data_IF_948465578703
#
_entry.id   IF_948465578703
#
_cell.length_a   1.000
_cell.length_b   1.000
_cell.length_c   1.000
_cell.angle_alpha   90.00
_cell.angle_beta   90.00
_cell.angle_gamma   90.00
#
_symmetry.space_group_name_H-M   'P 1'
#
loop_
_entity.id
_entity.type
_entity.pdbx_description
1 polymer ?
#
# COMPACT_ATOMS: atom_id res chain seq x y z
N UNK A 1 26.59 -7.47 -22.87
CA UNK A 1 25.18 -8.85 -23.42
C UNK A 1 24.59 -8.83 -21.95
N UNK A 2 23.29 -8.04 -22.25
CA UNK A 2 22.14 -8.61 -21.00
C UNK A 2 21.46 -10.08 -21.47
N UNK A 3 22.10 -10.35 -20.09
CA UNK A 3 21.64 -12.03 -19.97
C UNK A 3 20.31 -12.21 -20.29
N UNK A 4 19.48 -13.04 -20.98
CA UNK A 4 18.11 -12.92 -21.48
C UNK A 4 17.27 -13.48 -20.33
N UNK A 5 16.52 -13.10 -19.68
CA UNK A 5 15.60 -13.45 -18.37
C UNK A 5 14.85 -14.89 -18.74
N UNK A 6 15.57 -15.84 -17.59
CA UNK A 6 14.35 -16.43 -17.91
C UNK A 6 12.86 -16.52 -17.52
N UNK A 7 12.12 -17.40 -17.82
CA UNK A 7 10.19 -17.65 -17.49
C UNK A 7 10.21 -17.65 -16.19
N UNK A 8 10.69 -18.38 -15.20
CA UNK A 8 10.75 -17.87 -14.32
C UNK A 8 10.93 -16.46 -13.55
N UNK A 9 12.14 -16.04 -13.88
CA UNK A 9 12.49 -14.65 -13.60
C UNK A 9 11.24 -13.22 -13.65
N UNK A 10 10.99 -13.53 -15.23
CA UNK A 10 9.74 -12.80 -15.55
C UNK A 10 8.44 -12.93 -15.13
N UNK A 11 8.24 -14.09 -15.23
CA UNK A 11 6.77 -14.45 -13.86
C UNK A 11 7.18 -13.98 -12.34
N UNK A 12 8.20 -14.29 -11.51
CA UNK A 12 8.71 -13.70 -10.22
C UNK A 12 8.37 -12.07 -10.83
N UNK A 13 8.93 -11.13 -11.58
CA UNK A 13 8.92 -9.58 -11.76
C UNK A 13 7.66 -9.51 -11.87
N UNK A 14 7.00 -9.98 -12.60
CA UNK A 14 5.20 -9.78 -12.53
C UNK A 14 4.75 -9.95 -11.83
N UNK A 15 5.03 -11.10 -10.96
CA UNK A 15 4.01 -11.65 -9.64
C UNK A 15 4.75 -10.32 -8.60
N UNK A 16 5.73 -9.70 -8.58
CA UNK A 16 6.79 -8.48 -7.38
C UNK A 16 5.68 -7.29 -7.56
N UNK A 17 4.98 -7.21 -8.63
CA UNK A 17 4.16 -5.61 -9.11
C UNK A 17 2.89 -5.99 -9.36
N UNK A 18 1.81 -5.70 -8.48
CA UNK A 18 0.59 -6.00 -8.51
C UNK A 18 -0.62 -5.21 -9.66
N UNK A 19 0.66 -4.47 -10.68
CA UNK A 19 0.01 -4.64 -11.78
C UNK A 19 -0.91 -5.94 -12.56
N UNK A 20 -0.67 -6.88 -12.65
CA UNK A 20 -0.58 -8.44 -13.18
C UNK A 20 -2.50 -8.30 -12.28
N UNK A 21 -2.77 -7.43 -11.55
CA UNK A 21 -3.90 -7.99 -10.85
C UNK A 21 -5.70 -7.49 -11.52
N UNK A 22 -5.07 -6.16 -12.78
CA UNK A 22 -5.91 -6.12 -13.59
C UNK A 22 -5.48 -5.87 -14.56
N UNK A 23 -5.18 -7.30 -15.32
CA UNK A 23 -4.43 -7.49 -16.73
C UNK A 23 -5.13 -9.35 -16.70
N UNK A 24 -6.04 -9.05 -16.69
CA UNK A 24 -6.75 -10.82 -17.11
C UNK A 24 -5.69 -11.67 -17.99
N UNK A 25 -4.92 -11.06 -19.14
CA UNK A 25 -3.94 -12.37 -19.68
C UNK A 25 -3.44 -12.96 -18.94
N UNK A 26 -2.27 -12.02 -17.69
CA UNK A 26 -1.45 -12.55 -16.58
C UNK A 26 -2.01 -13.40 -15.52
N UNK A 27 -3.22 -12.77 -15.23
CA UNK A 27 -3.90 -13.60 -14.44
C UNK A 27 -4.36 -15.38 -15.00
N UNK A 28 -4.46 -14.94 -16.10
CA UNK A 28 -5.09 -16.33 -16.54
C UNK A 28 -3.31 -17.17 -16.92
N UNK A 29 -1.87 -16.85 -17.30
CA UNK A 29 -1.08 -17.76 -16.90
C UNK A 29 -0.80 -18.09 -15.77
N UNK A 30 -0.94 -17.33 -14.98
CA UNK A 30 -0.97 -17.91 -13.49
C UNK A 30 -1.51 -19.30 -13.27
N UNK A 31 -3.00 -19.05 -13.56
CA UNK A 31 -4.05 -19.81 -13.22
C UNK A 31 -3.74 -21.32 -14.19
N UNK A 32 -3.12 -20.98 -15.63
CA UNK A 32 -2.95 -21.98 -15.95
C UNK A 32 -1.50 -23.28 -16.10
N UNK A 33 -0.59 -22.54 -14.87
CA UNK A 33 0.29 -22.94 -14.45
C UNK A 33 -0.22 -24.28 -13.40
N UNK A 34 -0.85 -24.06 -12.91
CA UNK A 34 -1.68 -24.58 -11.66
C UNK A 34 -2.78 -24.48 -11.07
N UNK A 35 -4.30 -24.92 -11.60
CA UNK A 35 -5.40 -24.17 -11.73
C UNK A 35 -6.01 -24.52 -9.98
N UNK A 36 -5.52 -25.76 -9.46
CA UNK A 36 -5.55 -26.01 -8.21
C UNK A 36 -4.85 -25.58 -6.86
N UNK A 37 -3.90 -25.38 -7.54
CA UNK A 37 -2.62 -24.34 -6.76
C UNK A 37 -2.80 -23.18 -6.39
N UNK A 38 -3.48 -22.09 -7.84
CA UNK A 38 -3.62 -21.14 -7.90
C UNK A 38 -5.11 -20.79 -6.53
N UNK A 39 -6.54 -21.23 -6.71
CA UNK A 39 -6.80 -21.51 -5.78
C UNK A 39 -6.30 -21.96 -3.90
N UNK A 40 -5.77 -22.73 -4.06
CA UNK A 40 -5.52 -23.16 -2.35
C UNK A 40 -4.62 -21.80 -1.87
N UNK A 41 -3.97 -21.64 -2.89
CA UNK A 41 -3.17 -20.36 -2.40
C UNK A 41 -4.03 -18.54 -2.34
N UNK A 42 -5.13 -18.98 -2.70
CA UNK A 42 -5.81 -17.20 -2.55
C UNK A 42 -5.37 -16.53 -4.05
N UNK A 43 -5.08 -17.50 -4.75
CA UNK A 43 -4.76 -16.35 -6.03
C UNK A 43 -3.35 -15.37 -6.09
N UNK A 44 -2.46 -15.89 -5.42
CA UNK A 44 -1.02 -15.28 -4.62
C UNK A 44 -0.45 -15.90 -5.78
N UNK A 45 0.65 -15.36 -6.37
CA UNK A 45 1.72 -15.53 -7.39
C UNK A 45 2.67 -15.99 -7.37
N UNK A 46 3.37 -15.36 -5.44
CA UNK A 46 3.92 -15.34 -5.13
C UNK A 46 4.44 -16.74 -4.53
N UNK A 47 3.32 -16.93 -3.75
CA UNK A 47 2.97 -18.74 -3.27
C UNK A 47 3.13 -19.65 -4.46
N UNK A 48 2.39 -19.39 -5.39
CA UNK A 48 2.43 -20.35 -6.65
C UNK A 48 3.80 -20.80 -7.39
N UNK A 49 4.73 -19.33 -7.13
CA UNK A 49 5.54 -20.07 -7.58
C UNK A 49 6.62 -20.15 -6.61
N UNK A 50 6.53 -20.42 -5.46
CA UNK A 50 7.32 -21.24 -4.69
C UNK A 50 7.30 -23.16 -4.60
N UNK A 51 6.15 -23.35 -5.44
CA UNK A 51 5.82 -24.61 -5.53
C UNK A 51 6.79 -25.01 -6.59
N UNK A 52 6.95 -23.87 -7.48
CA UNK A 52 7.26 -24.24 -9.18
C UNK A 52 8.50 -23.52 -9.84
N UNK A 53 9.49 -23.97 -8.89
CA UNK A 53 11.32 -23.74 -9.69
C UNK A 53 11.57 -24.00 -11.11
N UNK A 54 12.51 -23.50 -11.23
CA UNK A 54 13.03 -23.05 -12.75
C UNK A 54 12.42 -24.11 -13.48
N UNK A 55 12.76 -25.71 -13.23
CA UNK A 55 12.89 -26.45 -14.38
C UNK A 55 11.46 -27.32 -14.51
N UNK A 56 10.36 -27.48 -13.10
CA UNK A 56 9.06 -27.59 -13.06
C UNK A 56 8.41 -26.70 -14.17
N UNK A 57 8.66 -25.81 -13.43
CA UNK A 57 7.97 -24.23 -14.49
C UNK A 57 8.64 -24.80 -16.21
N UNK A 58 9.62 -24.56 -16.33
CA UNK A 58 9.73 -24.58 -17.46
C UNK A 58 9.47 -25.96 -18.34
N UNK A 59 8.98 -27.07 -17.75
CA UNK A 59 8.62 -28.36 -17.86
C UNK A 59 6.71 -28.46 -18.18
N UNK A 60 6.61 -27.39 -17.51
CA UNK A 60 4.84 -26.88 -17.33
C UNK A 60 4.47 -25.80 -18.27
N UNK A 61 5.57 -25.14 -18.84
CA UNK A 61 5.42 -23.85 -19.61
C UNK A 61 5.18 -24.82 -20.97
N UNK A 62 6.35 -25.22 -21.54
CA UNK A 62 6.24 -26.65 -22.60
C UNK A 62 4.74 -27.03 -22.99
N UNK A 63 4.50 -27.79 -21.66
CA UNK A 63 3.02 -28.75 -21.72
C UNK A 63 1.74 -27.83 -22.14
N UNK A 64 1.84 -26.72 -21.43
CA UNK A 64 0.75 -25.76 -21.71
C UNK A 64 0.97 -24.91 -22.78
N UNK A 65 1.98 -24.76 -23.15
CA UNK A 65 1.98 -23.94 -24.17
C UNK A 65 2.31 -22.19 -23.87
N UNK A 66 2.99 -22.18 -22.82
CA UNK A 66 2.84 -20.91 -22.18
C UNK A 66 3.81 -19.34 -22.62
N UNK A 67 5.05 -20.19 -22.69
CA UNK A 67 6.21 -19.67 -23.80
C UNK A 67 6.14 -17.98 -24.19
N UNK A 68 4.98 -18.20 -25.39
CA UNK A 68 4.97 -17.20 -25.86
C UNK A 68 3.81 -16.11 -25.52
N UNK A 69 3.28 -16.34 -24.47
CA UNK A 69 1.96 -15.45 -23.68
C UNK A 69 3.02 -15.21 -22.40
N UNK A 70 3.80 -15.91 -21.95
CA UNK A 70 4.49 -15.36 -20.75
C UNK A 70 5.72 -13.76 -21.23
N UNK A 71 6.23 -14.46 -22.42
CA UNK A 71 7.19 -13.64 -22.92
C UNK A 71 6.58 -11.87 -23.30
N UNK A 72 4.94 -12.57 -24.23
CA UNK A 72 4.54 -11.76 -24.46
C UNK A 72 3.76 -10.22 -23.63
N UNK A 73 3.34 -10.55 -22.39
CA UNK A 73 2.83 -10.25 -21.02
C UNK A 73 4.09 -9.49 -20.44
N UNK A 74 5.05 -9.72 -20.26
CA UNK A 74 6.07 -9.35 -19.81
C UNK A 74 6.82 -7.88 -20.88
N UNK A 75 6.78 -8.46 -22.06
CA UNK A 75 7.15 -7.44 -23.01
C UNK A 75 6.29 -6.33 -22.41
N UNK A 76 5.10 -6.63 -22.69
CA UNK A 76 3.93 -5.83 -22.55
C UNK A 76 3.86 -4.71 -21.29
N UNK A 77 4.10 -5.37 -19.82
CA UNK A 77 4.54 -4.94 -18.56
C UNK A 77 5.64 -4.09 -18.90
N UNK A 78 6.89 -4.67 -19.28
CA UNK A 78 8.33 -3.49 -19.54
C UNK A 78 7.78 -1.53 -20.51
N UNK A 79 7.24 -2.30 -21.37
CA UNK A 79 6.47 -1.20 -22.37
C UNK A 79 5.94 -0.25 -21.44
N UNK A 80 4.74 -0.59 -20.63
CA UNK A 80 4.00 -0.36 -19.98
C UNK A 80 5.13 0.37 -18.45
N UNK A 81 5.71 0.03 -18.42
CA UNK A 81 6.33 0.58 -16.94
C UNK A 81 7.56 1.99 -17.59
N UNK A 82 7.86 1.67 -18.79
CA UNK A 82 8.98 2.18 -19.34
C UNK A 82 8.64 3.54 -20.15
N UNK A 83 6.90 3.72 -20.48
CA UNK A 83 6.32 4.23 -21.27
C UNK A 83 6.45 6.12 -20.54
N UNK A 84 6.88 7.03 -21.54
CA UNK A 84 7.07 8.48 -21.50
C UNK A 84 6.14 9.02 -22.38
N UNK A 85 5.20 8.73 -22.74
CA UNK A 85 4.01 9.05 -23.41
C UNK A 85 2.53 8.66 -22.71
N UNK A 86 2.77 9.07 -21.60
CA UNK A 86 1.11 8.57 -20.66
C UNK A 86 0.42 10.13 -20.58
N UNK A 87 -0.82 9.77 -20.33
CA UNK A 87 -2.17 11.19 -20.12
C UNK A 87 -1.15 11.82 -18.97
N UNK A 88 -0.35 11.30 -17.89
CA UNK A 88 -0.29 11.76 -16.66
C UNK A 88 1.20 13.06 -17.03
N UNK A 89 1.93 12.45 -18.20
CA UNK A 89 2.78 13.14 -18.24
C UNK A 89 2.61 14.29 -19.44
N UNK A 90 1.88 14.57 -20.19
CA UNK A 90 1.02 15.59 -20.84
C UNK A 90 0.56 16.71 -20.32
N UNK A 91 -0.57 16.27 -18.67
CA UNK A 91 -1.67 17.11 -18.58
C UNK A 91 -1.19 17.04 -17.30
N UNK A 92 -0.35 16.20 -15.97
CA UNK A 92 0.13 16.46 -14.75
C UNK A 92 1.73 16.61 -14.66
N UNK A 93 2.32 17.13 -15.96
CA UNK A 93 3.30 17.46 -15.51
C UNK A 93 3.92 18.44 -13.99
N UNK A 94 2.72 19.64 -13.77
CA UNK A 94 2.74 20.42 -13.08
C UNK A 94 3.45 19.23 -11.38
N UNK A 95 2.45 17.81 -11.41
CA UNK A 95 3.02 17.63 -10.17
C UNK A 95 4.91 17.07 -10.31
N UNK A 96 5.15 16.81 -11.19
CA UNK A 96 6.61 16.34 -11.70
C UNK A 96 7.28 15.85 -10.97
N UNK A 97 8.76 16.20 -9.85
CA UNK A 97 9.25 15.18 -9.06
C UNK A 97 8.49 15.89 -7.58
N UNK A 98 7.23 16.00 -7.82
CA UNK A 98 6.51 16.78 -6.12
C UNK A 98 5.74 15.61 -6.58
N UNK A 99 5.19 14.59 -6.21
CA UNK A 99 3.81 13.75 -6.57
C UNK A 99 2.75 13.86 -5.36
N UNK A 100 1.39 13.53 -5.91
CA UNK A 100 0.47 14.20 -5.41
C UNK A 100 0.59 12.54 -4.12
N UNK A 101 0.26 12.91 -2.83
CA UNK A 101 0.35 11.82 -1.36
C UNK A 101 -0.98 11.33 -1.57
N UNK A 102 -1.45 10.47 -1.68
CA UNK A 102 -2.95 9.68 -1.39
C UNK A 102 -3.01 8.49 -0.04
N UNK A 103 -3.46 9.74 0.85
CA UNK A 103 -3.28 8.84 2.24
C UNK A 103 -4.96 8.20 2.59
N UNK A 104 -5.07 7.14 2.57
CA UNK A 104 -6.09 5.78 3.05
C UNK A 104 -6.18 5.04 4.04
N UNK A 105 -6.83 4.52 5.17
CA UNK A 105 -6.77 3.58 5.81
C UNK A 105 -6.73 2.38 5.36
N UNK A 106 -7.08 1.90 4.25
CA UNK A 106 -7.11 0.81 3.29
C UNK A 106 -6.89 0.73 1.87
N UNK A 107 -6.56 -0.13 1.39
CA UNK A 107 -6.47 -0.42 0.09
C UNK A 107 -6.53 -1.48 -0.77
N UNK A 108 -8.11 -1.56 -1.55
CA UNK A 108 -8.37 -2.80 -2.03
C UNK A 108 -8.13 -3.04 -3.73
N UNK A 109 -6.89 -3.46 -3.35
CA UNK A 109 -6.14 -3.84 -4.62
C UNK A 109 -6.40 -5.45 -5.43
N UNK A 110 -5.87 -6.19 -4.40
CA UNK A 110 -6.25 -7.61 -4.51
C UNK A 110 -6.17 -8.56 -3.21
N UNK A 111 -6.96 -9.41 -3.56
CA UNK A 111 -7.38 -10.59 -1.90
C UNK A 111 -6.19 -11.14 -1.63
N UNK A 112 -4.89 -10.93 -2.43
CA UNK A 112 -3.47 -11.48 -1.76
C UNK A 112 -2.90 -10.44 -0.52
N UNK A 113 -3.04 -9.13 -0.53
CA UNK A 113 -2.56 -8.19 -0.16
C UNK A 113 -3.49 -7.88 1.41
N UNK A 114 -4.77 -8.00 1.29
CA UNK A 114 -5.63 -8.35 2.70
C UNK A 114 -5.15 -6.77 3.30
N UNK A 115 -5.07 -5.94 2.70
CA UNK A 115 -5.43 -4.50 3.42
C UNK A 115 -6.65 -3.42 3.06
N UNK A 116 -7.92 -4.44 3.11
CA UNK A 116 -9.01 -3.69 2.66
C UNK A 116 -10.46 -4.44 3.63
N UNK A 117 -11.62 -4.12 3.66
CA UNK A 117 -12.38 -4.20 4.51
C UNK A 117 -13.75 -4.17 3.36
N UNK A 118 -13.36 -2.85 2.29
CA UNK A 118 -15.38 -2.37 1.86
C UNK A 118 -14.51 -1.66 0.68
N UNK A 119 -15.55 -0.56 0.50
CA UNK A 119 -15.91 0.39 -0.34
C UNK A 119 -14.77 1.44 -0.66
N UNK A 120 -14.44 1.70 0.15
CA UNK A 120 -13.38 3.10 0.61
C UNK A 120 -12.23 2.51 0.16
N UNK A 121 -12.06 1.58 0.74
CA UNK A 121 -10.49 0.68 0.07
C UNK A 121 -10.67 -0.15 -1.28
N UNK A 122 -11.32 -0.28 -1.89
CA UNK A 122 -11.71 -0.98 -3.22
C UNK A 122 -11.57 0.28 -4.32
N UNK A 123 -12.26 1.65 -3.72
CA UNK A 123 -12.68 2.88 -4.55
C UNK A 123 -10.96 3.51 -4.18
N UNK A 124 -9.80 3.20 -3.09
CA UNK A 124 -8.75 3.65 -3.45
C UNK A 124 -7.49 2.56 -3.86
N UNK A 125 -7.89 1.51 -4.49
CA UNK A 125 -7.20 0.60 -5.17
C UNK A 125 -7.33 0.85 -6.64
N UNK A 126 -8.52 1.20 -6.64
CA UNK A 126 -8.84 1.57 -7.84
C UNK A 126 -8.39 3.22 -8.49
N UNK A 127 -8.63 4.31 -7.62
CA UNK A 127 -7.49 5.37 -7.61
C UNK A 127 -6.28 5.10 -8.12
N UNK A 128 -5.60 3.62 -7.35
CA UNK A 128 -4.03 3.80 -7.91
C UNK A 128 -3.61 3.16 -9.34
N UNK A 129 -4.78 2.15 -9.37
CA UNK A 129 -4.93 1.21 -10.46
C UNK A 129 -4.95 2.54 -12.04
N UNK A 130 -5.72 3.43 -11.53
CA UNK A 130 -6.33 4.81 -12.60
C UNK A 130 -4.88 5.36 -12.94
N UNK A 131 -4.54 5.89 -11.68
CA UNK A 131 -2.88 6.90 -11.83
C UNK A 131 -2.02 5.93 -12.15
N UNK A 132 -1.79 4.57 -12.04
CA UNK A 132 -0.84 3.94 -12.83
C UNK A 132 -1.17 4.03 -14.25
N UNK A 133 -2.54 4.05 -14.77
CA UNK A 133 -2.42 3.21 -16.03
C UNK A 133 -2.40 5.09 -16.63
N UNK A 134 -2.78 6.01 -16.15
CA UNK A 134 -2.80 7.31 -16.63
C UNK A 134 -1.46 7.99 -16.72
N UNK A 135 -0.33 7.74 -15.62
CA UNK A 135 0.94 7.56 -15.10
C UNK A 135 0.86 9.03 -14.50
N UNK A 136 0.01 9.21 -13.57
CA UNK A 136 0.20 10.40 -12.78
C UNK A 136 0.97 10.15 -11.81
N UNK A 137 1.80 11.38 -11.45
CA UNK A 137 2.55 11.05 -10.06
C UNK A 137 1.76 11.20 -8.77
N UNK A 138 1.83 9.81 -8.46
CA UNK A 138 0.64 9.79 -7.18
C UNK A 138 1.71 8.53 -6.22
N UNK A 139 1.93 9.15 -5.14
CA UNK A 139 2.48 8.03 -4.18
C UNK A 139 1.00 8.04 -3.13
N UNK A 140 0.96 6.49 -2.41
CA UNK A 140 -0.06 5.95 -1.88
C UNK A 140 0.69 6.05 -0.52
N UNK A 141 -0.06 5.80 0.81
CA UNK A 141 0.04 5.77 1.91
C UNK A 141 -0.66 5.21 2.99
N UNK A 142 -0.63 4.32 3.31
CA UNK A 142 -1.75 3.57 4.49
C UNK A 142 -1.03 2.90 5.47
N UNK A 143 -1.84 1.78 6.29
CA UNK A 143 -1.10 1.02 7.16
C UNK A 143 -0.80 -0.34 6.91
N UNK A 144 -0.15 -1.34 6.98
CA UNK A 144 -0.02 -2.53 7.20
C UNK A 144 -0.12 -3.42 8.00
N UNK A 145 -1.74 -4.01 7.77
CA UNK A 145 -2.66 -4.80 8.89
C UNK A 145 -1.85 -6.40 8.65
N UNK A 146 -1.39 -6.58 9.64
CA UNK A 146 -0.84 -8.10 9.28
C UNK A 146 -1.80 -9.14 9.39
N UNK A 147 -3.22 -8.85 10.12
CA UNK A 147 -4.46 -10.05 10.21
C UNK A 147 -5.51 -9.28 9.26
N UNK A 148 -4.88 -8.74 8.26
CA UNK A 148 -5.88 -8.10 7.51
C UNK A 148 -7.25 -7.54 8.38
N UNK A 149 -8.43 -7.40 7.95
CA UNK A 149 -9.79 -7.45 8.20
C UNK A 149 -10.31 -8.65 9.08
N UNK A 150 -10.92 -10.34 8.22
CA UNK A 150 -11.11 -11.62 8.71
C UNK A 150 -10.92 -12.48 7.61
N UNK A 151 -10.92 -13.50 7.53
CA UNK A 151 -11.48 -14.59 6.49
C UNK A 151 -12.82 -15.13 7.24
N UNK A 152 -14.08 -14.76 6.66
CA UNK A 152 -15.14 -15.29 6.72
C UNK A 152 -14.91 -17.07 6.67
N UNK A 153 -15.54 -17.60 7.81
CA UNK A 153 -16.33 -18.76 7.70
C UNK A 153 -18.00 -19.33 7.83
N UNK A 154 -18.40 -20.23 7.48
CA UNK A 154 -20.05 -20.62 7.92
C UNK A 154 -19.67 -21.78 8.94
N UNK A 155 -20.35 -21.75 9.69
CA UNK A 155 -20.11 -23.09 10.27
C UNK A 155 -21.91 -23.94 9.96
N UNK A 156 -21.53 -25.61 10.07
CA UNK A 156 -22.67 -26.27 9.96
C UNK A 156 -23.97 -25.74 10.65
N UNK A 157 -24.12 -25.08 11.63
CA UNK A 157 -25.36 -24.08 12.34
C UNK A 157 -25.73 -23.04 11.65
N UNK A 158 -24.83 -22.33 10.50
CA UNK A 158 -25.25 -21.03 9.80
C UNK A 158 -24.47 -19.84 10.23
N UNK A 159 -23.56 -20.02 11.46
CA UNK A 159 -23.27 -18.52 11.98
C UNK A 159 -21.75 -18.41 11.28
N UNK A 160 -21.66 -17.22 11.24
CA UNK A 160 -20.14 -16.53 10.88
C UNK A 160 -19.51 -16.97 12.06
N UNK A 161 -18.08 -17.70 11.56
CA UNK A 161 -16.75 -17.81 12.57
C UNK A 161 -15.87 -16.71 11.26
N UNK A 162 -14.96 -16.07 12.37
CA UNK A 162 -14.07 -15.15 11.80
C UNK A 162 -12.61 -16.06 12.21
N UNK A 163 -11.51 -15.68 11.58
CA UNK A 163 -10.16 -16.31 11.26
C UNK A 163 -9.20 -15.10 10.74
N UNK A 164 -8.30 -14.77 11.19
CA UNK A 164 -7.04 -14.04 11.01
C UNK A 164 -5.66 -14.36 10.62
N UNK A 165 -5.58 -14.76 9.86
CA UNK A 165 -4.49 -15.44 9.37
C UNK A 165 -3.25 -14.26 8.91
N UNK A 166 -2.22 -14.54 9.91
CA UNK A 166 -1.55 -13.54 9.73
C UNK A 166 -0.54 -13.52 8.41
N UNK A 167 -0.41 -12.49 7.99
CA UNK A 167 0.29 -12.66 6.59
C UNK A 167 1.74 -12.20 6.82
N UNK A 168 2.72 -13.29 6.35
CA UNK A 168 4.19 -12.97 6.08
C UNK A 168 5.08 -11.94 4.87
N UNK A 169 5.19 -10.96 4.94
CA UNK A 169 5.77 -10.41 4.42
C UNK A 169 6.67 -10.86 3.19
N UNK A 170 7.08 -11.89 3.48
CA UNK A 170 7.89 -12.74 2.20
C UNK A 170 7.00 -13.30 1.38
N UNK A 171 5.87 -14.08 2.18
CA UNK A 171 4.41 -14.02 1.01
C UNK A 171 3.90 -13.27 0.33
N UNK A 172 4.66 -11.70 0.19
CA UNK A 172 3.96 -11.02 -0.26
C UNK A 172 4.38 -10.12 -1.47
N UNK A 173 4.22 -9.41 -2.10
CA UNK A 173 4.91 -8.34 -2.96
C UNK A 173 5.60 -7.48 -2.51
N UNK A 174 5.67 -7.25 -1.04
CA UNK A 174 6.22 -6.07 0.04
C UNK A 174 7.94 -6.13 -0.06
N UNK A 175 8.42 -4.60 -0.38
CA UNK A 175 9.95 -4.72 0.10
C UNK A 175 10.07 -3.76 1.11
N UNK A 176 11.39 -3.80 2.13
CA UNK A 176 11.46 -3.18 3.12
C UNK A 176 11.66 -1.33 2.00
N UNK A 177 11.10 -0.62 2.17
CA UNK A 177 11.49 1.02 1.81
C UNK A 177 12.47 1.65 2.47
N UNK A 178 13.29 2.00 1.60
CA UNK A 178 14.36 2.54 2.16
C UNK A 178 14.95 4.31 1.47
N UNK A 179 15.89 5.16 2.49
CA UNK A 179 15.78 6.38 2.88
C UNK A 179 16.86 6.67 1.48
N UNK A 180 16.82 7.77 1.48
CA UNK A 180 18.07 8.58 0.57
C UNK A 180 19.45 8.39 0.49
N UNK A 181 19.60 7.83 1.66
CA UNK A 181 20.67 6.87 1.63
C UNK A 181 21.18 5.20 1.30
N UNK A 182 19.92 4.61 1.33
CA UNK A 182 19.74 3.05 0.89
C UNK A 182 19.35 2.21 2.58
N UNK A 183 19.16 2.83 3.64
CA UNK A 183 18.78 2.15 4.32
C UNK A 183 17.20 2.65 5.13
N UNK A 184 16.70 0.79 5.74
CA UNK A 184 15.90 1.05 5.87
C UNK A 184 15.02 1.22 6.95
N UNK A 185 13.83 2.68 6.78
CA UNK A 185 12.89 3.48 6.85
C UNK A 185 12.37 3.07 7.91
N UNK A 186 12.10 3.72 8.99
CA UNK A 186 11.78 3.40 10.35
C UNK A 186 11.29 4.70 10.90
N UNK A 187 10.19 5.15 11.42
CA UNK A 187 9.89 6.06 11.82
C UNK A 187 9.10 6.15 12.99
N UNK A 188 9.23 7.63 13.80
CA UNK A 188 8.61 8.03 15.41
C UNK A 188 7.73 8.97 15.31
N UNK A 189 6.39 8.03 15.90
CA UNK A 189 5.21 9.42 16.53
C UNK A 189 5.32 9.26 17.90
N UNK A 190 5.49 10.28 18.18
CA UNK A 190 6.08 10.95 19.53
C UNK A 190 4.66 10.88 20.12
N UNK A 191 4.28 9.94 21.36
CA UNK A 191 2.56 10.25 21.93
C UNK A 191 3.14 10.99 23.63
N UNK A 192 1.99 11.56 24.26
CA UNK A 192 2.50 11.66 26.11
C UNK A 192 3.03 10.79 26.36
N UNK A 193 3.18 9.08 25.83
CA UNK A 193 3.35 8.52 27.48
C UNK A 193 4.64 7.52 26.66
N UNK A 194 4.39 7.13 25.15
CA UNK A 194 5.38 6.42 24.35
C UNK A 194 5.97 7.11 22.91
N UNK A 195 6.86 6.27 22.46
CA UNK A 195 7.30 6.45 21.10
C UNK A 195 6.90 5.32 20.44
N UNK A 196 5.74 5.36 19.17
CA UNK A 196 5.54 4.33 18.59
C UNK A 196 6.45 4.51 17.33
N UNK A 197 7.37 3.58 17.18
CA UNK A 197 7.72 3.42 15.78
C UNK A 197 7.21 2.61 14.60
N UNK A 198 7.90 2.77 13.38
CA UNK A 198 7.05 1.97 12.53
C UNK A 198 8.00 1.71 11.52
N UNK A 199 8.01 0.55 11.24
CA UNK A 199 8.85 0.02 9.62
C UNK A 199 8.10 0.43 8.40
N UNK A 200 8.43 1.09 7.16
CA UNK A 200 7.49 1.27 6.39
C UNK A 200 8.10 0.16 5.19
N UNK A 201 6.96 -0.63 4.65
CA UNK A 201 6.92 -1.35 3.44
C UNK A 201 6.55 -0.70 2.70
N UNK A 202 6.79 -0.71 1.22
CA UNK A 202 6.73 -0.66 -0.17
C UNK A 202 5.56 -1.73 -1.29
N UNK A 203 5.16 -1.65 -1.83
CA UNK A 203 4.40 -2.43 -2.62
C UNK A 203 4.03 -1.22 -4.23
N UNK A 204 4.61 -2.40 -5.06
CA UNK A 204 4.01 -1.73 -6.42
C UNK A 204 3.12 -1.68 -6.91
N UNK A 205 2.35 -1.02 -7.64
CA UNK A 205 0.63 -1.05 -8.30
C UNK A 205 0.93 -0.04 -9.56
N UNK A 206 1.50 -1.22 -10.54
CA UNK A 206 2.16 -0.81 -11.75
C UNK A 206 2.73 0.29 -11.75
N UNK A 207 2.84 1.30 -12.15
CA UNK A 207 3.73 3.01 -12.12
C UNK A 207 3.83 3.32 -10.38
N UNK A 208 2.28 3.24 -9.68
CA UNK A 208 2.38 3.63 -8.27
C UNK A 208 2.97 2.96 -7.30
N UNK A 209 3.70 3.82 -6.38
CA UNK A 209 4.30 2.92 -5.19
C UNK A 209 2.90 3.24 -3.98
N UNK A 210 2.81 2.07 -3.43
CA UNK A 210 2.14 2.28 -2.24
C UNK A 210 3.09 1.73 -0.98
N UNK A 211 3.49 2.92 0.14
CA UNK A 211 4.03 2.15 1.29
C UNK A 211 2.98 2.56 2.17
N UNK A 212 3.13 1.52 3.18
CA UNK A 212 2.48 0.93 4.06
C UNK A 212 3.09 0.90 5.76
N UNK A 213 2.84 1.56 6.87
CA UNK A 213 3.02 1.71 7.91
C UNK A 213 3.10 0.41 8.71
N UNK A 214 4.07 -0.09 9.71
CA UNK A 214 4.03 -0.87 10.24
C UNK A 214 4.78 -1.41 11.54
N UNK A 215 3.90 -1.38 12.67
CA UNK A 215 4.17 -1.00 14.33
C UNK A 215 4.49 -2.16 14.95
N UNK A 216 4.54 -3.24 14.31
CA UNK A 216 4.93 -4.50 14.37
C UNK A 216 6.81 -4.56 14.42
N UNK A 217 7.41 -4.04 15.52
CA UNK A 217 8.70 -3.64 15.44
C UNK A 217 9.09 -4.06 16.95
N UNK A 218 10.38 -4.69 17.10
CA UNK A 218 10.93 -4.81 18.24
C UNK A 218 11.31 -3.63 19.33
N UNK A 219 11.07 -2.40 18.96
CA UNK A 219 11.36 -1.32 19.44
C UNK A 219 10.06 -1.24 20.25
N UNK A 220 8.86 -1.49 19.59
CA UNK A 220 7.73 -0.89 20.30
C UNK A 220 6.84 -2.02 21.42
N UNK A 221 6.19 -1.16 22.54
CA UNK A 221 5.55 -2.46 23.47
C UNK A 221 4.61 -3.29 22.37
N UNK A 222 3.93 -4.14 23.27
CA UNK A 222 3.47 -5.34 22.72
C UNK A 222 2.00 -4.44 22.36
N UNK A 223 1.03 -3.69 22.80
CA UNK A 223 0.35 -2.82 23.05
C UNK A 223 0.35 -1.79 21.84
N UNK A 224 1.79 -1.49 21.27
CA UNK A 224 2.07 -0.51 19.95
C UNK A 224 2.45 -1.56 19.16
N UNK A 225 3.07 -2.97 19.00
CA UNK A 225 3.10 -3.66 17.97
C UNK A 225 1.55 -4.14 17.05
N UNK A 226 0.60 -3.81 18.03
CA UNK A 226 -1.15 -4.44 18.09
C UNK A 226 -1.73 -3.49 17.02
N UNK A 227 -1.31 -2.18 17.18
CA UNK A 227 -1.63 -1.03 16.62
C UNK A 227 -2.09 -1.14 14.83
N UNK A 228 -0.65 -2.22 14.15
CA UNK A 228 -1.20 -2.62 12.47
C UNK A 228 -1.46 -3.73 12.90
N UNK A 229 -1.88 -4.62 14.07
CA UNK A 229 -2.43 -6.13 13.90
C UNK A 229 -3.79 -6.26 12.86
N UNK A 230 -5.06 -5.42 13.20
CA UNK A 230 -6.21 -5.35 12.23
C UNK A 230 -6.81 -4.58 12.20
N UNK A 231 -7.27 -4.07 10.83
CA UNK A 231 -8.08 -3.02 9.76
C UNK A 231 -8.99 -2.48 10.56
N UNK A 232 -9.74 -1.67 11.09
CA UNK A 232 -10.78 -1.41 12.18
C UNK A 232 -10.66 -2.56 13.45
N UNK A 233 -9.95 -2.38 13.99
CA UNK A 233 -9.23 -3.03 15.42
C UNK A 233 -9.55 -1.95 16.40
N UNK A 234 -9.93 -2.86 17.71
CA UNK A 234 -9.71 -1.66 19.00
C UNK A 234 -10.66 -0.88 19.11
N UNK A 235 -10.24 -0.05 19.82
CA UNK A 235 -10.96 0.92 20.73
C UNK A 235 -10.71 2.35 19.71
N UNK A 236 -11.28 3.47 20.58
CA UNK A 236 -11.16 4.71 20.31
C UNK A 236 -9.70 5.19 20.67
N UNK A 237 -9.10 4.43 21.64
CA UNK A 237 -7.44 4.92 21.55
C UNK A 237 -6.44 4.06 21.04
N UNK A 238 -7.14 2.95 20.52
CA UNK A 238 -6.19 2.37 18.84
C UNK A 238 -6.44 3.15 17.77
N UNK A 239 -7.93 3.39 17.59
CA UNK A 239 -8.18 4.29 16.48
C UNK A 239 -7.35 5.62 16.27
N UNK A 240 -7.31 6.55 17.32
CA UNK A 240 -6.62 7.66 17.30
C UNK A 240 -5.06 7.12 17.05
N UNK A 241 -4.74 5.95 17.46
CA UNK A 241 -2.87 6.10 17.87
C UNK A 241 -3.00 5.42 16.49
N UNK A 242 -3.91 4.79 15.66
CA UNK A 242 -3.59 4.57 13.73
C UNK A 242 -3.51 5.97 13.13
N UNK A 243 -4.53 6.13 13.37
CA UNK A 243 -4.53 7.90 12.34
C UNK A 243 -3.24 9.00 13.11
N UNK A 244 -2.58 8.66 13.85
CA UNK A 244 -1.63 9.02 14.49
C UNK A 244 -0.28 8.66 13.74
N UNK A 245 -0.17 7.32 13.45
CA UNK A 245 1.01 6.48 13.09
C UNK A 245 0.87 6.38 11.41
N UNK A 246 -0.45 6.64 10.58
CA UNK A 246 -0.88 6.96 9.23
C UNK A 246 -0.53 8.55 8.79
N UNK A 247 -0.89 9.30 9.73
CA UNK A 247 -0.87 10.80 9.26
C UNK A 247 0.58 11.35 9.55
N UNK A 248 1.02 11.14 10.82
CA UNK A 248 2.41 12.13 10.98
C UNK A 248 3.21 10.86 10.79
N UNK A 249 3.03 9.50 11.14
CA UNK A 249 4.51 8.59 10.71
C UNK A 249 4.25 8.93 8.75
N UNK A 250 3.22 8.38 8.47
CA UNK A 250 3.57 8.66 6.99
C UNK A 250 3.49 9.78 6.23
N UNK A 251 3.78 10.66 6.67
CA UNK A 251 4.50 12.43 6.04
C UNK A 251 5.36 12.28 6.80
N UNK A 252 5.81 11.98 7.51
CA UNK A 252 7.70 11.40 8.12
C UNK A 252 8.06 10.65 7.25
N UNK A 253 7.97 9.49 7.14
CA UNK A 253 8.05 8.43 5.80
C UNK A 253 8.35 9.05 4.70
N UNK A 254 7.65 9.19 3.72
CA UNK A 254 7.68 10.63 2.59
C UNK A 254 8.88 11.15 2.70
N UNK A 255 9.00 11.63 3.57
CA UNK A 255 10.28 12.83 3.88
C UNK A 255 11.16 12.21 4.26
N UNK A 256 11.48 10.80 4.75
CA UNK A 256 12.55 10.15 4.94
C UNK A 256 13.31 9.25 3.57
N UNK A 257 12.09 9.66 2.95
CA UNK A 257 12.41 8.60 1.71
C UNK A 257 12.51 9.82 -0.02
N UNK A 258 12.90 11.10 0.70
CA UNK A 258 12.95 12.36 -0.03
C UNK A 258 11.60 12.64 -0.78
N UNK A 259 10.76 12.19 -0.47
CA UNK A 259 9.35 12.41 -0.96
C UNK A 259 9.14 13.55 -0.80
N UNK A 260 8.79 14.59 -1.86
CA UNK A 260 8.20 16.18 -1.08
C UNK A 260 6.56 16.39 -2.06
N UNK A 261 5.70 15.63 -1.42
CA UNK A 261 4.45 15.64 -1.60
C UNK A 261 3.74 17.60 -2.31
N UNK A 262 3.58 17.39 -3.43
CA UNK A 262 2.79 18.72 -3.86
C UNK A 262 1.37 18.77 -3.24
N UNK A 263 0.60 18.07 -3.19
CA UNK A 263 -0.79 17.68 -2.83
C UNK A 263 -1.12 16.27 -1.69
N UNK A 264 -2.09 16.85 -0.94
CA UNK A 264 -1.77 16.01 0.54
C UNK A 264 -3.41 15.83 0.33
N UNK A 265 -4.06 14.56 -0.36
CA UNK A 265 -5.11 13.97 -0.51
C UNK A 265 -5.46 12.44 0.60
N UNK A 266 -6.79 13.34 1.30
CA UNK A 266 -7.18 12.59 2.39
C UNK A 266 -8.33 11.71 1.93
N UNK A 267 -8.63 10.17 1.83
CA UNK A 267 -9.35 9.64 1.54
C UNK A 267 -10.13 9.49 3.07
N UNK A 268 -11.26 10.23 3.76
CA UNK A 268 -12.03 10.07 4.86
C UNK A 268 -10.64 10.76 6.35
N UNK A 269 -11.31 11.20 7.06
CA UNK A 269 -10.90 11.48 8.28
C UNK A 269 -9.49 10.77 8.73
N UNK A 270 -9.42 9.58 8.62
CA UNK A 270 -8.34 8.89 9.33
C UNK A 270 -7.17 9.11 8.78
N UNK A 271 -6.24 10.07 8.35
CA UNK A 271 -5.05 10.69 7.75
C UNK A 271 -5.32 12.18 8.25
N UNK A 272 -6.26 12.70 8.57
CA UNK A 272 -6.45 14.27 9.24
C UNK A 272 -5.39 14.45 10.07
N UNK A 273 -4.25 13.50 10.39
CA UNK A 273 -2.58 14.44 11.24
C UNK A 273 -1.84 14.46 10.27
N UNK A 274 -1.42 14.33 9.09
CA UNK A 274 -0.86 14.56 7.81
C UNK A 274 -0.39 15.67 7.47
N UNK A 275 -2.07 16.44 7.45
CA UNK A 275 -1.22 18.20 7.49
C UNK A 275 -0.74 18.74 8.37
N UNK A 276 -1.24 18.14 9.46
CA UNK A 276 -0.50 18.37 11.07
C UNK A 276 0.89 18.40 11.47
N UNK A 277 1.10 17.41 11.04
CA UNK A 277 2.72 17.05 10.62
C UNK A 277 3.47 17.98 9.63
N UNK A 278 2.65 18.33 8.97
CA UNK A 278 3.15 19.62 7.40
C UNK A 278 3.69 20.81 8.24
N UNK A 279 2.28 21.21 8.63
CA UNK A 279 2.44 22.82 9.23
C UNK A 279 3.33 22.78 10.65
N UNK A 280 3.73 21.93 11.44
CA UNK A 280 4.75 21.33 12.57
C UNK A 280 6.40 21.64 11.95
N UNK A 281 6.65 20.70 10.81
CA UNK A 281 7.32 20.75 9.91
C UNK A 281 7.80 22.10 9.64
N UNK A 282 6.80 22.82 8.65
CA UNK A 282 7.14 24.11 7.82
C UNK A 282 7.71 25.08 9.20
N UNK A 283 7.21 25.09 10.37
CA UNK A 283 7.12 25.76 11.56
C UNK A 283 8.79 25.95 11.59
N UNK A 284 9.39 24.64 11.97
CA UNK A 284 10.59 24.31 12.65
C UNK A 284 11.80 23.94 11.81
N UNK A 285 11.52 23.55 10.66
CA UNK A 285 12.66 23.89 9.39
C UNK A 285 12.61 25.16 8.30
N UNK A 286 11.44 26.10 8.28
CA UNK A 286 11.37 26.85 7.23
C UNK A 286 10.92 27.96 8.37
N UNK A 287 11.01 28.06 9.68
CA UNK A 287 10.98 29.49 10.15
C UNK A 287 9.27 29.58 10.26
N UNK A 288 8.70 29.45 9.20
CA UNK A 288 7.24 29.95 9.39
C UNK A 288 6.18 30.37 10.41
N UNK A 289 5.20 31.23 10.52
CA UNK A 289 4.31 31.10 11.26
C UNK A 289 3.81 30.08 11.31
N UNK A 290 2.52 30.34 12.50
CA UNK A 290 1.83 28.96 12.16
C UNK A 290 0.93 29.42 11.47
N UNK A 291 0.29 30.66 11.17
CA UNK A 291 -0.87 31.12 10.20
C UNK A 291 -0.68 31.08 8.95
N UNK A 292 1.00 31.39 8.64
CA UNK A 292 1.15 31.00 7.17
C UNK A 292 1.39 29.75 7.08
N UNK A 293 2.05 28.83 7.75
CA UNK A 293 2.30 27.40 7.71
C UNK A 293 0.63 26.50 7.50
N UNK A 294 -0.27 26.81 8.26
CA UNK A 294 -1.43 26.72 8.09
C UNK A 294 -1.89 26.70 6.52
N UNK A 295 -1.98 28.10 6.18
CA UNK A 295 -2.48 29.00 4.95
C UNK A 295 -1.45 27.84 4.14
N UNK A 296 -0.39 27.50 3.58
CA UNK A 296 0.21 27.24 2.64
C UNK A 296 -0.10 25.71 2.73
N UNK A 297 -0.24 24.69 4.06
CA UNK A 297 -0.58 23.90 3.93
C UNK A 297 -1.63 23.39 3.57
N UNK A 298 -2.92 24.31 4.19
CA UNK A 298 -4.16 24.11 3.29
C UNK A 298 -4.34 24.34 1.89
N UNK A 299 -3.47 24.81 1.12
CA UNK A 299 -3.44 25.02 -0.29
C UNK A 299 -2.99 23.72 -0.77
N UNK A 300 -2.16 22.59 -0.08
CA UNK A 300 -2.18 21.31 -0.60
C UNK A 300 -3.16 20.54 -0.32
N UNK A 301 -3.96 20.79 0.60
CA UNK A 301 -5.10 19.65 1.14
C UNK A 301 -6.04 19.00 0.22
N UNK A 302 -6.30 17.65 -0.44
CA UNK A 302 -7.44 17.81 -0.78
C UNK A 302 -7.93 16.43 0.12
N UNK A 303 -9.54 17.28 0.81
CA UNK A 303 -10.50 16.04 1.53
C UNK A 303 -11.82 15.34 0.31
N UNK A 304 -11.33 14.14 1.26
CA UNK A 304 -13.07 13.38 -0.15
C UNK A 304 -13.58 12.76 1.67
N UNK A 305 -14.97 13.04 1.83
CA UNK A 305 -15.61 12.21 2.53
C UNK A 305 -16.45 11.74 1.77
N UNK A 306 -17.17 10.19 2.63
CA UNK A 306 -17.79 9.16 1.79
C UNK A 306 -19.18 8.82 2.48
N UNK A 307 -18.96 9.31 3.72
CA UNK A 307 -20.19 8.43 4.53
C UNK A 307 -20.81 10.29 5.18
N UNK A 308 -22.14 10.13 4.55
CA UNK A 308 -22.91 11.22 5.07
C UNK A 308 -23.33 11.35 6.07
N UNK A 309 -23.09 10.23 6.87
CA UNK A 309 -23.53 9.72 8.46
C UNK A 309 -22.54 9.73 9.95
N UNK A 310 -22.62 10.64 10.48
CA UNK A 310 -22.06 10.65 11.83
C UNK A 310 -21.11 9.43 12.20
N UNK A 311 -21.58 8.35 11.83
CA UNK A 311 -21.52 7.00 12.53
C UNK A 311 -19.83 6.56 11.58
N UNK A 312 -19.95 7.25 10.30
CA UNK A 312 -18.60 6.97 9.97
C UNK A 312 -17.83 8.01 10.01
N UNK A 313 -17.80 9.00 11.00
CA UNK A 313 -16.83 9.97 10.75
C UNK A 313 -15.94 9.35 12.59
N UNK A 314 -14.83 9.47 12.61
CA UNK A 314 -13.77 9.11 13.89
C UNK A 314 -13.99 10.71 14.75
N UNK A 315 -14.63 10.38 16.30
CA UNK A 315 -14.62 11.26 16.85
C UNK A 315 -13.75 11.21 18.33
N UNK A 316 -13.46 12.27 18.28
CA UNK A 316 -11.80 11.43 19.67
C UNK A 316 -11.92 12.51 20.72
N UNK A 317 -12.59 12.27 22.08
CA UNK A 317 -12.55 13.01 23.56
C UNK A 317 -11.06 14.05 23.44
N UNK A 318 -11.53 15.20 23.92
CA UNK A 318 -10.20 15.92 23.70
C UNK A 318 -9.21 15.65 25.23
N UNK A 319 -9.64 14.79 25.70
CA UNK A 319 -8.54 13.94 26.92
C UNK A 319 -7.72 12.98 26.11
N UNK A 320 -8.18 12.49 24.61
CA UNK A 320 -7.25 11.92 23.97
C UNK A 320 -6.05 12.24 23.33
N UNK A 321 -6.45 13.70 23.03
CA UNK A 321 -5.24 14.93 22.33
C UNK A 321 -4.45 15.42 23.69
N UNK A 322 -4.82 15.39 24.81
CA UNK A 322 -4.39 16.62 26.21
C UNK A 322 -2.97 15.70 26.60
#
# INVERSE_FOLDING_TARGET
>A
MTQERTIHQKLSELAGNLWWTWQPEVTGIFREIDSQLWTDVSHNPILLLREYHSEKLEARAREAVLHARIHGAYRRWQEYMQSDKTWGDTHAAVLGHRPAAYFSAEFGIHESLRVYSGGLGVLAGDHLKSASDLGIPLVAIGLYYQEGYFTQTINPSGWQEEAYPHADPQDLPVHVALDTEGKPVIVSVQTRNETIYARVWMVNVGRITLYMLDTDVPENTEASRRLTARLYGGDQKVRIRQELVLGVGGMKALIAMGIWPRVIHMNEGHSAFAPLEMIRRRMKEHGLSFDDALRETAAMGVFTTHTPVAAGHDRFDNGLMD
#
